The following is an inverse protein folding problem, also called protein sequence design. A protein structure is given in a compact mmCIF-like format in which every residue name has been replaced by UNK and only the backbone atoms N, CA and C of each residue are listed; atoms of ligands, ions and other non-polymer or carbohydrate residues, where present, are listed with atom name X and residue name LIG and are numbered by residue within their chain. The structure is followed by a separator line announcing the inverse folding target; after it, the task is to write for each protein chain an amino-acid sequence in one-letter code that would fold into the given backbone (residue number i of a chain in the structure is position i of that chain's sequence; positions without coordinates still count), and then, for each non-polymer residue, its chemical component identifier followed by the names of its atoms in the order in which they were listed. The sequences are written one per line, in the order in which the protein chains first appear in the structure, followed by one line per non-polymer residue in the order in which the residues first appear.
data_IF_571504516426
#
_entry.id   IF_571504516426
#
_cell.length_a   1.000
_cell.length_b   1.000
_cell.length_c   1.000
_cell.angle_alpha   90.00
_cell.angle_beta   90.00
_cell.angle_gamma   90.00
#
_symmetry.space_group_name_H-M   'P 1'
#
loop_
_entity.id
_entity.type
_entity.pdbx_description
1 polymer ?
#
# COMPACT_ATOMS: atom_id res chain seq x y z
N UNK A 1 9.26 12.40 -0.13
CA UNK A 1 10.17 11.33 -0.46
C UNK A 1 10.81 11.05 -1.43
N UNK A 2 11.93 10.42 -1.23
CA UNK A 2 12.81 9.76 -2.50
C UNK A 2 12.02 8.88 -3.78
N UNK A 3 10.86 8.06 -3.20
CA UNK A 3 10.74 6.92 -3.91
C UNK A 3 8.68 7.06 -3.38
N UNK A 4 8.22 6.46 -4.28
CA UNK A 4 6.36 6.24 -4.17
C UNK A 4 6.42 5.40 -3.63
N UNK A 5 7.73 4.13 -3.05
CA UNK A 5 7.26 2.69 -3.05
C UNK A 5 7.68 2.78 -0.96
N UNK A 6 7.86 4.38 -1.02
CA UNK A 6 8.29 4.24 0.95
C UNK A 6 6.39 4.68 1.18
N UNK A 7 6.43 6.18 0.19
CA UNK A 7 4.32 6.18 0.84
C UNK A 7 3.53 4.78 0.61
N UNK A 8 3.83 3.91 -0.16
CA UNK A 8 3.16 3.05 -0.27
C UNK A 8 3.72 1.81 0.95
N UNK A 9 4.66 1.88 1.39
CA UNK A 9 4.64 1.31 3.19
C UNK A 9 4.73 1.92 3.78
N UNK A 10 4.38 3.48 4.07
CA UNK A 10 3.89 4.04 5.39
C UNK A 10 2.55 3.61 5.57
N UNK A 11 1.82 3.86 3.98
CA UNK A 11 0.08 3.95 4.09
C UNK A 11 0.00 2.28 4.43
N UNK A 12 0.40 1.19 3.87
CA UNK A 12 0.12 -0.58 4.16
C UNK A 12 0.61 -0.25 5.73
N UNK A 13 1.69 0.33 6.45
CA UNK A 13 1.60 -0.46 7.70
C UNK A 13 0.53 0.30 8.54
N UNK A 14 -0.30 1.71 8.34
CA UNK A 14 -1.35 2.22 8.66
C UNK A 14 -2.38 0.67 8.81
N UNK A 15 -2.55 0.06 7.33
CA UNK A 15 -3.75 -0.67 7.33
C UNK A 15 -3.66 -1.73 8.23
N UNK A 16 -2.20 -1.67 8.62
CA UNK A 16 -2.23 -3.22 9.27
C UNK A 16 -2.43 -2.77 11.00
N UNK A 17 -1.71 -1.30 11.71
CA UNK A 17 -2.16 -0.51 12.74
C UNK A 17 -3.79 -0.27 13.02
N UNK A 18 -4.20 -0.57 11.92
CA UNK A 18 -5.88 -0.66 12.01
C UNK A 18 -6.65 -2.11 11.96
N UNK A 19 -5.64 -2.53 12.23
CA UNK A 19 -5.78 -4.44 12.36
C UNK A 19 -6.42 -5.08 11.27
N UNK A 20 -6.05 -4.61 9.63
CA UNK A 20 -6.75 -4.99 9.12
C UNK A 20 -6.13 -5.69 8.62
N UNK A 21 -7.10 -7.46 8.51
CA UNK A 21 -6.85 -8.68 8.29
C UNK A 21 -6.43 -9.01 6.18
N UNK A 22 -6.21 -8.42 5.73
CA UNK A 22 -6.45 -7.81 4.52
C UNK A 22 -5.61 -6.44 3.94
N UNK A 23 -4.61 -6.48 3.47
CA UNK A 23 -4.16 -5.14 2.56
C UNK A 23 -3.90 -5.55 1.08
N UNK A 24 -4.48 -4.98 0.55
CA UNK A 24 -4.35 -4.75 -1.44
C UNK A 24 -3.66 -3.39 -1.32
N UNK A 25 -3.17 -4.03 -2.24
CA UNK A 25 -1.61 -2.81 -3.06
C UNK A 25 -1.79 -3.38 -4.34
N UNK A 26 -2.61 -1.93 -4.92
CA UNK A 26 -2.75 -2.15 -6.33
C UNK A 26 -2.12 -0.71 -7.03
N UNK A 27 -1.94 -1.30 -8.17
CA UNK A 27 -0.75 -0.41 -8.93
C UNK A 27 -1.51 -0.78 -10.76
N UNK A 28 -1.62 1.02 -11.13
CA UNK A 28 -2.07 0.51 -12.73
C UNK A 28 -1.34 1.99 -13.21
N UNK A 29 -0.30 1.16 -13.96
CA UNK A 29 0.78 1.96 -15.00
C UNK A 29 0.68 2.32 -16.00
N UNK A 30 0.00 3.02 -16.62
CA UNK A 30 0.52 3.79 -18.46
C UNK A 30 1.51 4.00 -18.76
N UNK A 31 2.28 4.50 -19.71
CA UNK A 31 3.30 5.39 -20.26
C UNK A 31 3.29 6.59 -19.48
N UNK A 32 1.97 6.98 -19.09
CA UNK A 32 2.05 8.70 -18.83
C UNK A 32 1.53 8.40 -17.87
N UNK A 33 1.16 7.73 -17.01
CA UNK A 33 0.33 8.11 -15.60
C UNK A 33 0.26 6.65 -15.21
N UNK A 34 0.77 7.11 -13.25
CA UNK A 34 0.86 5.52 -12.24
C UNK A 34 -0.49 6.47 -11.57
N UNK A 35 -1.53 5.17 -11.36
CA UNK A 35 -2.56 4.77 -10.52
C UNK A 35 -1.75 4.30 -9.14
N UNK A 36 -2.01 4.27 -7.94
CA UNK A 36 -1.83 3.65 -6.46
C UNK A 36 -2.85 3.31 -5.84
N UNK A 37 -3.47 2.41 -5.30
CA UNK A 37 -4.34 2.49 -4.23
C UNK A 37 -3.74 1.26 -3.42
N UNK A 38 -4.28 1.63 -1.81
CA UNK A 38 -4.11 0.62 -1.20
C UNK A 38 -5.40 0.59 -0.56
N UNK A 39 -5.76 -0.46 -0.14
CA UNK A 39 -7.41 -1.04 0.42
C UNK A 39 -7.06 -1.88 1.65
N UNK A 40 -8.01 -1.47 2.23
CA UNK A 40 -7.63 -2.49 3.33
C UNK A 40 -9.40 -2.47 3.93
N UNK A 41 -9.48 -3.67 5.28
CA UNK A 41 -10.71 -4.54 5.57
C UNK A 41 -10.20 -3.88 7.69
N UNK A 42 -9.60 -2.70 7.68
CA UNK A 42 -9.04 -2.77 9.01
C UNK A 42 -10.18 -1.75 9.95
N UNK A 43 -10.06 -1.31 10.89
CA UNK A 43 -11.23 -0.84 11.75
C UNK A 43 -11.92 0.59 10.77
N UNK A 44 -11.07 1.15 10.21
CA UNK A 44 -11.50 1.93 9.17
C UNK A 44 -11.44 3.50 10.47
N UNK A 45 -11.89 4.29 9.89
CA UNK A 45 -11.94 5.92 10.26
C UNK A 45 -13.62 6.53 10.77
N UNK A 46 -13.87 6.81 11.73
CA UNK A 46 -15.01 7.99 11.82
C UNK A 46 -15.31 9.10 11.12
N UNK A 47 -15.68 10.13 10.83
CA UNK A 47 -15.87 11.39 9.39
C UNK A 47 -14.85 11.75 10.41
N UNK A 48 -15.11 11.78 11.84
CA UNK A 48 -14.18 13.03 12.31
C UNK A 48 -12.39 12.85 11.87
N UNK A 49 -12.08 11.68 12.20
CA UNK A 49 -10.75 11.37 12.02
C UNK A 49 -10.29 11.43 9.84
N UNK A 50 -11.33 10.89 9.65
CA UNK A 50 -11.20 10.74 8.00
C UNK A 50 -11.18 12.52 7.76
N UNK A 51 -11.59 13.59 7.85
CA UNK A 51 -11.28 15.50 7.79
C UNK A 51 -10.26 15.95 7.79
N UNK A 52 -9.40 14.79 9.04
CA UNK A 52 -8.13 15.46 9.61
C UNK A 52 -6.82 14.79 8.84
N UNK A 53 -7.05 13.47 8.58
CA UNK A 53 -6.27 12.55 7.91
C UNK A 53 -5.13 13.08 7.01
N UNK A 54 -5.10 13.79 6.57
CA UNK A 54 -4.75 14.88 5.46
C UNK A 54 -4.25 15.74 5.99
N UNK A 55 -4.31 16.19 7.05
CA UNK A 55 -3.38 17.67 7.77
C UNK A 55 -2.07 16.41 8.51
N UNK A 56 -1.37 17.52 7.67
CA UNK A 56 0.25 16.73 8.04
C UNK A 56 0.30 17.09 9.51
N UNK A 57 -0.29 18.14 10.23
CA UNK A 57 -0.45 18.56 11.87
C UNK A 57 -1.31 17.58 12.58
N UNK A 58 -1.98 16.47 11.38
CA UNK A 58 -2.75 15.66 12.52
C UNK A 58 -2.01 14.48 13.03
N UNK A 59 -2.14 14.01 14.04
CA UNK A 59 -1.67 12.95 14.44
C UNK A 59 -2.49 11.86 15.52
N UNK A 60 -3.00 10.94 15.39
CA UNK A 60 -3.68 9.91 16.47
C UNK A 60 -2.66 9.48 17.75
N UNK A 61 -1.42 9.52 17.15
CA UNK A 61 -0.09 9.15 18.15
C UNK A 61 0.12 9.51 19.07
N UNK A 62 -0.16 9.27 20.57
CA UNK A 62 0.13 9.57 21.70
C UNK A 62 1.90 9.79 22.02
N UNK A 63 3.01 9.37 21.34
CA UNK A 63 4.31 8.83 21.81
C UNK A 63 4.73 9.88 20.47
N UNK A 64 4.32 9.90 19.54
CA UNK A 64 5.45 10.09 18.29
C UNK A 64 4.96 10.97 17.12
N UNK A 65 5.22 12.14 16.93
CA UNK A 65 5.19 13.32 15.19
C UNK A 65 4.88 12.60 14.25
N UNK A 66 3.51 12.91 14.26
CA UNK A 66 2.86 13.08 12.81
C UNK A 66 3.12 11.92 11.79
N UNK A 67 1.77 11.22 11.55
CA UNK A 67 1.53 10.41 9.86
C UNK A 67 1.43 11.01 8.91
N UNK A 68 2.98 11.50 9.07
CA UNK A 68 2.86 12.33 7.30
C UNK A 68 2.67 11.62 6.43
N UNK A 69 2.55 9.88 6.12
CA UNK A 69 2.45 9.30 5.08
C UNK A 69 1.17 9.47 3.92
N UNK A 70 0.04 9.41 4.58
CA UNK A 70 -0.81 10.17 3.81
C UNK A 70 -1.16 11.69 3.09
N UNK A 71 -0.80 12.91 3.92
CA UNK A 71 -0.39 14.04 3.96
C UNK A 71 0.63 14.39 2.45
N UNK A 72 1.88 13.53 2.70
CA UNK A 72 2.73 13.36 1.72
C UNK A 72 2.15 12.80 0.39
N UNK A 73 1.66 11.68 0.50
CA UNK A 73 1.36 11.41 -0.63
C UNK A 73 0.14 11.73 -1.40
N UNK A 74 -0.64 12.68 -0.59
CA UNK A 74 -1.41 13.40 -1.23
C UNK A 74 -1.01 14.63 -1.90
N UNK A 75 0.17 14.90 -1.66
CA UNK A 75 0.70 15.99 -1.62
C UNK A 75 1.43 15.76 -2.88
N UNK A 76 2.11 15.14 -2.99
CA UNK A 76 3.32 14.39 -4.03
C UNK A 76 2.20 14.14 -5.54
N UNK A 77 1.11 13.78 -5.34
CA UNK A 77 0.12 13.25 -6.44
C UNK A 77 -0.76 14.55 -6.92
N UNK A 78 -0.84 15.52 -6.18
CA UNK A 78 -0.99 16.91 -6.65
C UNK A 78 0.03 17.69 -6.98
N UNK A 79 1.19 17.71 -6.97
CA UNK A 79 2.31 18.42 -7.25
C UNK A 79 2.30 18.09 -8.76
N UNK A 80 2.07 16.54 -8.99
CA UNK A 80 2.10 15.85 -10.60
C UNK A 80 1.11 16.39 -11.62
N UNK A 81 -0.10 17.38 -10.72
CA UNK A 81 -1.13 17.86 -11.63
C UNK A 81 -2.40 16.22 -11.22
N UNK A 82 -1.84 15.07 -10.64
CA UNK A 82 -2.55 14.66 -10.64
C UNK A 82 -3.82 14.34 -9.62
N UNK A 83 -4.44 13.22 -8.91
CA UNK A 83 -5.24 13.30 -8.28
C UNK A 83 -5.28 12.34 -6.78
N UNK A 84 -5.67 12.72 -5.37
CA UNK A 84 -5.97 11.65 -4.33
C UNK A 84 -7.67 11.83 -4.15
N UNK A 85 -7.47 10.45 -3.45
CA UNK A 85 -9.07 10.06 -2.69
C UNK A 85 -8.64 9.44 -1.31
N UNK A 86 -9.41 9.31 -0.58
CA UNK A 86 -9.65 8.44 0.40
C UNK A 86 -11.14 8.45 0.80
N UNK A 87 -11.32 7.36 1.16
CA UNK A 87 -12.60 7.09 1.90
C UNK A 87 -12.74 5.69 2.66
N UNK A 88 -13.31 6.09 3.81
CA UNK A 88 -13.27 4.96 5.01
C UNK A 88 -14.68 4.71 5.44
N UNK A 89 -15.05 3.64 6.15
CA UNK A 89 -16.07 3.51 6.83
C UNK A 89 -15.51 2.74 8.37
N UNK A 90 -16.16 3.15 9.22
CA UNK A 90 -15.26 2.50 10.92
C UNK A 90 -16.07 1.60 10.97
N UNK A 91 -15.69 0.34 11.77
CA UNK A 91 -16.03 -0.61 12.54
C UNK A 91 -17.28 -0.76 13.04
N UNK A 92 -17.32 0.30 14.12
CA UNK A 92 -18.42 0.94 14.71
C UNK A 92 -19.94 1.57 14.31
N UNK A 93 -19.59 2.02 12.70
CA UNK A 93 -20.91 2.52 12.33
C UNK A 93 -20.97 1.19 11.41
N UNK A 94 -19.98 0.51 10.47
CA UNK A 94 -20.56 -0.38 9.40
C UNK A 94 -19.71 -1.81 10.44
N UNK A 95 -20.34 -2.70 10.93
CA UNK A 95 -19.47 -3.68 11.53
C UNK A 95 -19.31 -4.92 10.51
N UNK A 96 -19.88 -4.47 9.04
CA UNK A 96 -19.83 -5.85 8.50
C UNK A 96 -19.11 -5.37 7.32
N UNK A 97 -18.96 -3.98 7.14
CA UNK A 97 -18.41 -3.76 5.59
C UNK A 97 -17.44 -1.89 5.79
N UNK A 98 -16.48 -2.32 6.51
CA UNK A 98 -15.23 -1.48 7.39
C UNK A 98 -14.21 -1.87 6.72
N UNK A 99 -13.38 -0.23 6.60
CA UNK A 99 -11.86 -0.55 5.79
C UNK A 99 -11.38 0.91 5.25
N UNK A 100 -10.06 1.04 4.44
CA UNK A 100 -10.18 1.97 3.93
C UNK A 100 -9.83 1.60 2.57
N UNK A 101 -9.66 2.78 1.82
CA UNK A 101 -9.39 2.98 0.54
C UNK A 101 -8.40 4.14 0.05
N UNK A 102 -7.85 4.12 -0.24
CA UNK A 102 -6.43 5.22 -0.48
C UNK A 102 -6.36 5.11 -1.83
N UNK A 103 -6.65 6.24 -2.84
CA UNK A 103 -5.94 6.23 -4.40
C UNK A 103 -5.27 7.90 -4.77
N UNK A 104 -4.47 7.11 -5.10
CA UNK A 104 -3.72 8.48 -6.18
C UNK A 104 -3.25 8.29 -7.26
N UNK A 105 -3.41 9.01 -8.22
CA UNK A 105 -2.66 9.08 -9.71
C UNK A 105 -1.88 10.54 -9.91
N UNK A 106 -0.60 9.67 -10.69
CA UNK A 106 0.21 11.20 -10.61
C UNK A 106 0.35 10.80 -12.50
N UNK A 107 1.13 12.08 -13.04
CA UNK A 107 1.52 12.31 -14.61
C UNK A 107 2.89 12.23 -14.16
N UNK A 108 3.62 10.88 -14.86
CA UNK A 108 4.72 10.80 -15.23
C UNK A 108 5.77 11.79 -15.57
N UNK A 109 4.74 12.20 -16.53
CA UNK A 109 5.30 13.12 -17.52
C UNK A 109 5.63 14.66 -16.80
N UNK A 110 5.17 15.02 -15.37
CA UNK A 110 5.15 16.13 -14.86
C UNK A 110 6.94 16.08 -14.09
N UNK A 111 7.28 17.49 -14.03
CA UNK A 111 8.94 17.42 -13.35
C UNK A 111 8.89 17.28 -11.88
N UNK A 112 7.54 17.16 -11.46
CA UNK A 112 7.95 16.75 -10.11
C UNK A 112 7.21 15.08 -9.37
N UNK A 113 7.44 14.42 -11.08
CA UNK A 113 7.21 13.21 -10.53
C UNK A 113 8.03 12.36 -9.95
N UNK A 114 7.90 11.90 -8.79
CA UNK A 114 8.54 11.12 -7.78
C UNK A 114 8.69 9.59 -8.76
N UNK A 115 9.86 8.73 -8.82
CA UNK A 115 9.85 7.23 -9.40
C UNK A 115 9.08 6.66 -8.41
N UNK A 116 8.49 5.32 -8.82
CA UNK A 116 8.17 4.68 -8.10
C UNK A 116 9.32 3.78 -7.14
N UNK A 117 9.73 3.41 -7.64
CA UNK A 117 11.24 2.81 -6.73
C UNK A 117 11.32 1.57 -6.07
N UNK A 118 11.74 0.60 -5.16
CA UNK A 118 11.72 -1.06 -5.12
C UNK A 118 10.72 -1.01 -4.86
N UNK A 119 9.38 -1.08 -5.15
CA UNK A 119 8.27 -1.66 -5.08
C UNK A 119 8.57 -3.17 -4.05
N UNK A 120 9.44 -4.42 -4.83
CA UNK A 120 9.16 -5.71 -4.51
C UNK A 120 9.88 -5.62 -2.94
N UNK A 121 10.79 -5.05 -2.39
CA UNK A 121 11.42 -4.50 -1.26
C UNK A 121 10.18 -3.70 -0.19
N UNK A 122 9.36 -2.91 -0.64
CA UNK A 122 8.40 -2.68 0.11
C UNK A 122 7.45 -4.11 0.26
N UNK A 123 6.95 -4.74 -0.89
CA UNK A 123 5.99 -5.88 -0.26
C UNK A 123 6.96 -6.56 0.36
N UNK A 124 7.92 -7.39 0.73
CA UNK A 124 8.82 -8.34 1.22
C UNK A 124 8.76 -8.05 2.49
N UNK A 125 9.11 -6.65 2.48
CA UNK A 125 9.56 -5.77 3.58
C UNK A 125 8.16 -6.04 4.98
N UNK A 126 6.86 -5.38 3.91
CA UNK A 126 5.31 -5.63 4.88
C UNK A 126 5.05 -7.35 5.07
N UNK A 127 5.67 -8.28 4.43
CA UNK A 127 4.93 -9.29 4.52
C UNK A 127 5.87 -10.12 5.96
N UNK A 128 7.31 -9.73 5.71
CA UNK A 128 8.07 -10.16 6.69
C UNK A 128 7.99 -9.63 8.35
N UNK A 129 7.71 -7.98 8.16
CA UNK A 129 7.53 -7.68 9.41
C UNK A 129 5.79 -7.60 10.47
N UNK A 130 5.08 -8.62 9.33
CA UNK A 130 3.38 -8.75 9.49
C UNK A 130 3.38 -10.46 8.81
N UNK A 131 3.90 -11.03 9.09
CA UNK A 131 3.48 -12.19 8.84
C UNK A 131 2.30 -13.29 9.08
N UNK A 132 1.50 -12.69 10.12
CA UNK A 132 0.20 -13.04 10.60
C UNK A 132 -1.54 -12.21 9.76
N UNK A 133 -0.62 -11.12 8.93
CA UNK A 133 -1.38 -10.39 8.11
C UNK A 133 -1.87 -10.73 6.16
N UNK A 134 -2.39 -10.60 5.92
CA UNK A 134 -2.54 -11.22 4.32
C UNK A 134 -2.40 -9.98 3.91
N UNK A 135 -1.75 -10.12 2.39
CA UNK A 135 -1.36 -8.92 1.87
C UNK A 135 -1.81 -9.63 0.02
N UNK A 136 -2.85 -8.45 -0.92
CA UNK A 136 -2.53 -8.87 -2.02
C UNK A 136 -1.61 -7.62 -3.03
N UNK A 137 -0.31 -8.09 -3.48
CA UNK A 137 0.03 -7.20 -4.20
C UNK A 137 0.02 -7.41 -5.96
N UNK A 138 -0.53 -6.02 -6.54
CA UNK A 138 -1.10 -6.44 -7.85
C UNK A 138 -0.18 -4.71 -8.77
N UNK A 139 0.47 -5.33 -9.96
CA UNK A 139 1.22 -4.11 -10.58
C UNK A 139 0.72 -4.44 -11.88
N UNK A 140 0.03 -3.90 -12.72
CA UNK A 140 -0.34 -4.21 -14.01
C UNK A 140 0.40 -2.55 -14.60
N UNK A 141 1.56 -2.92 -15.85
CA UNK A 141 2.48 -1.76 -16.37
C UNK A 141 2.74 -2.46 -17.83
N UNK A 142 3.31 -1.38 -18.72
CA UNK A 142 3.40 -1.40 -19.84
C UNK A 142 3.76 -2.64 -20.03
N UNK A 143 3.48 -3.69 -20.85
CA UNK A 143 3.97 -5.08 -21.37
C UNK A 143 3.90 -6.34 -20.23
N UNK A 144 3.21 -5.41 -19.16
CA UNK A 144 3.08 -6.86 -18.10
C UNK A 144 1.98 -7.00 -16.95
N UNK A 145 1.94 -7.71 -16.13
CA UNK A 145 1.49 -7.61 -14.89
C UNK A 145 2.68 -8.82 -13.64
N UNK A 146 2.68 -7.64 -12.78
CA UNK A 146 2.82 -8.73 -11.59
C UNK A 146 2.21 -8.87 -10.29
N UNK A 147 2.00 -9.55 -9.92
CA UNK A 147 0.60 -9.99 -8.70
C UNK A 147 1.77 -11.33 -7.57
N UNK A 148 1.39 -11.22 -6.65
CA UNK A 148 0.83 -12.08 -5.33
C UNK A 148 -0.07 -11.98 -4.35
N UNK A 149 -0.66 -12.88 -4.25
CA UNK A 149 -1.87 -13.41 -2.90
C UNK A 149 -0.72 -14.16 -2.17
N UNK A 150 -0.55 -13.54 -0.83
CA UNK A 150 0.16 -14.21 0.56
C UNK A 150 -0.81 -15.11 0.83
N UNK A 151 -2.35 -15.31 0.77
CA UNK A 151 -3.21 -16.30 0.86
C UNK A 151 -3.46 -17.42 0.10
N UNK A 152 -2.91 -17.50 -1.35
CA UNK A 152 -2.74 -18.39 -1.71
C UNK A 152 -1.11 -19.06 -1.06
N UNK A 153 -0.21 -18.46 -1.30
CA UNK A 153 1.15 -18.82 -0.37
C UNK A 153 1.06 -19.44 0.74
N UNK A 154 -0.08 -18.97 1.66
CA UNK A 154 -0.14 -19.54 3.04
C UNK A 154 -0.61 -21.14 2.66
N UNK A 155 -1.72 -21.27 1.95
CA UNK A 155 -2.14 -22.60 1.85
C UNK A 155 -0.92 -23.63 1.10
N UNK A 156 -0.26 -23.12 -0.12
CA UNK A 156 1.53 -24.14 -0.37
C UNK A 156 1.61 -24.47 0.82
N UNK A 157 2.40 -23.42 1.59
CA UNK A 157 3.38 -23.60 2.32
C UNK A 157 3.07 -24.31 3.74
N UNK A 158 1.38 -24.66 4.37
CA UNK A 158 1.09 -25.70 4.93
C UNK A 158 1.82 -25.48 6.50
N UNK A 159 1.49 -23.89 6.60
CA UNK A 159 1.83 -23.41 8.45
C UNK A 159 3.57 -23.17 8.72
N UNK A 160 4.23 -22.80 7.39
CA UNK A 160 5.31 -22.03 7.48
C UNK A 160 5.06 -20.71 7.62
N UNK A 161 5.80 -20.06 8.57
CA UNK A 161 5.67 -18.64 8.44
C UNK A 161 5.97 -17.84 7.56
N UNK A 162 5.02 -16.87 6.91
CA UNK A 162 5.41 -15.96 5.81
C UNK A 162 7.27 -14.77 6.05
N UNK A 163 7.00 -15.07 7.33
CA UNK A 163 9.02 -14.43 7.87
C UNK A 163 9.55 -15.24 7.84
N UNK A 164 9.87 -16.32 7.22
CA UNK A 164 10.98 -17.30 7.42
C UNK A 164 11.59 -16.91 6.15
N UNK A 165 13.08 -16.74 6.38
CA UNK A 165 13.97 -16.66 5.05
C UNK A 165 13.86 -16.91 4.11
N UNK A 166 13.60 -18.09 4.02
CA UNK A 166 13.70 -18.70 2.39
C UNK A 166 12.21 -18.80 1.71
N UNK A 167 11.29 -18.39 2.15
CA UNK A 167 10.16 -17.70 2.29
C UNK A 167 9.84 -16.05 1.33
N UNK A 168 10.86 -15.60 2.16
CA UNK A 168 11.10 -13.53 1.56
C UNK A 168 11.79 -14.24 0.52
N UNK A 169 12.56 -15.04 0.62
CA UNK A 169 13.80 -15.07 -0.78
C UNK A 169 13.09 -15.58 -1.97
N UNK A 170 11.87 -16.57 -2.12
CA UNK A 170 11.48 -17.03 -2.78
C UNK A 170 10.44 -16.21 -3.37
N UNK A 171 9.75 -15.08 -2.59
CA UNK A 171 8.79 -13.80 -2.07
C UNK A 171 9.67 -12.89 -3.79
N UNK A 172 10.78 -12.28 -3.33
CA UNK A 172 11.50 -11.39 -4.02
C UNK A 172 11.85 -12.31 -5.47
N UNK A 173 12.85 -13.38 -5.67
CA UNK A 173 12.75 -13.62 -6.73
C UNK A 173 11.54 -14.06 -7.81
N UNK A 174 10.49 -14.58 -7.39
CA UNK A 174 9.17 -14.73 -7.87
C UNK A 174 8.74 -13.55 -8.66
N UNK A 175 8.65 -12.26 -7.68
CA UNK A 175 8.24 -11.13 -7.86
C UNK A 175 9.53 -10.80 -9.36
N UNK A 176 10.30 -10.46 -9.45
CA UNK A 176 11.61 -10.13 -10.31
C UNK A 176 11.35 -11.05 -11.11
N UNK A 177 11.18 -12.08 -10.86
CA UNK A 177 10.58 -12.86 -12.59
C UNK A 177 9.75 -12.20 -13.37
N UNK A 178 8.48 -12.33 -12.48
CA UNK A 178 7.60 -11.70 -13.43
C UNK A 178 7.85 -9.91 -14.36
N UNK A 179 8.65 -9.57 -13.54
CA UNK A 179 9.05 -8.03 -14.00
C UNK A 179 9.88 -8.35 -15.45
N UNK A 180 10.65 -9.35 -15.41
CA UNK A 180 11.40 -9.99 -16.64
C UNK A 180 11.15 -10.29 -17.72
N UNK A 181 10.11 -11.21 -17.40
CA UNK A 181 9.68 -12.07 -18.14
C UNK A 181 8.34 -11.16 -19.10
N UNK A 182 8.11 -10.05 -18.97
CA UNK A 182 7.48 -9.55 -19.38
C UNK A 182 7.70 -8.17 -20.72
#
# INVERSE_FOLDING_TARGET
MKELSLNILDIAENSVKARAPLTQILLDETETVLTIAVVDNGCGMTPDVLERVTDPFYTTRTTRKVGLGIPFFKMEAEMTGGSFSIESKSESEYPNDHGTVIKATFHKDHIDFIPLGDVISTVTTLIQGHPDSDFIFRHVFPGGEASLDTRELRNELGGVSLAEYEVIKWIDDYLKEQYQSN
#
